data_IF_554814698918
#
_entry.id   IF_554814698918
#
_cell.length_a   1.000
_cell.length_b   1.000
_cell.length_c   1.000
_cell.angle_alpha   90.00
_cell.angle_beta   90.00
_cell.angle_gamma   90.00
#
_symmetry.space_group_name_H-M   'P 1'
#
loop_
_entity.id
_entity.type
_entity.pdbx_description
1 polymer ?
#
# COMPACT_ATOMS: atom_id res chain seq x y z
N UNK A 1 -7.40 3.77 15.71
CA UNK A 1 -6.67 2.78 15.12
C UNK A 1 -7.14 2.35 13.75
N UNK A 2 -6.84 1.57 12.72
CA UNK A 2 -7.69 0.84 11.65
C UNK A 2 -6.85 -0.45 11.62
N UNK A 3 -7.91 -1.92 11.61
CA UNK A 3 -7.26 -2.95 11.04
C UNK A 3 -8.46 -3.54 10.28
N UNK A 4 -8.07 -3.98 9.07
CA UNK A 4 -8.69 -4.20 8.39
C UNK A 4 -8.27 -5.51 7.50
N UNK A 5 -9.41 -6.99 7.57
CA UNK A 5 -8.96 -8.11 7.37
C UNK A 5 -9.19 -8.58 5.75
N UNK A 6 -8.70 -9.13 5.26
CA UNK A 6 -8.82 -9.23 3.74
C UNK A 6 -8.77 -11.33 3.49
N UNK A 7 -10.02 -11.90 3.14
CA UNK A 7 -10.37 -13.10 3.21
C UNK A 7 -10.11 -13.18 1.87
N UNK A 8 -9.28 -14.27 1.67
CA UNK A 8 -8.73 -14.62 0.13
C UNK A 8 -9.19 -15.64 -0.37
N UNK A 9 -9.77 -15.77 -1.18
CA UNK A 9 -9.88 -17.69 -1.99
C UNK A 9 -9.45 -17.78 -3.18
N UNK A 10 -8.39 -18.61 -3.17
CA UNK A 10 -7.69 -19.15 -4.85
C UNK A 10 -8.66 -19.82 -5.89
N UNK A 11 -8.55 -20.07 -7.14
CA UNK A 11 -9.16 -20.89 -7.78
C UNK A 11 -9.52 -22.08 -7.17
N UNK A 12 -8.21 -22.76 -6.47
CA UNK A 12 -8.49 -24.40 -6.10
C UNK A 12 -8.89 -24.01 -5.16
N UNK A 13 -9.58 -23.53 -4.33
CA UNK A 13 -10.70 -23.13 -2.91
C UNK A 13 -9.51 -23.06 -2.01
N UNK A 14 -8.74 -22.62 -1.30
CA UNK A 14 -7.60 -22.51 -0.66
C UNK A 14 -8.44 -21.14 -0.01
N UNK A 15 -8.38 -21.21 1.16
CA UNK A 15 -8.61 -19.79 2.02
C UNK A 15 -7.75 -19.21 2.57
N UNK A 16 -7.33 -18.42 2.55
CA UNK A 16 -6.23 -17.31 3.67
C UNK A 16 -6.54 -16.13 4.14
N UNK A 17 -6.32 -15.29 4.89
CA UNK A 17 -6.53 -14.30 5.83
C UNK A 17 -5.09 -13.62 5.64
N UNK A 18 -5.27 -12.17 5.43
CA UNK A 18 -4.40 -11.29 5.66
C UNK A 18 -5.13 -10.06 6.81
N UNK A 19 -3.99 -9.15 7.28
CA UNK A 19 -4.33 -8.27 7.55
C UNK A 19 -3.35 -6.90 7.69
N UNK A 20 -3.89 -6.33 7.49
CA UNK A 20 -3.50 -4.61 7.20
C UNK A 20 -4.34 -3.94 8.14
N UNK A 21 -2.82 -2.99 9.46
CA UNK A 21 -3.60 -2.45 10.48
C UNK A 21 -2.62 -0.98 10.96
N UNK A 22 -2.99 -0.12 11.06
CA UNK A 22 -2.17 1.08 11.88
C UNK A 22 -2.59 1.75 12.78
N UNK A 23 -1.80 2.35 13.63
CA UNK A 23 -2.15 3.72 14.56
C UNK A 23 -2.33 5.15 13.99
N UNK A 24 -3.74 5.13 14.61
CA UNK A 24 -4.00 6.43 14.04
C UNK A 24 -5.82 6.77 14.01
N UNK A 25 -6.14 7.76 14.02
CA UNK A 25 -7.88 7.94 13.54
C UNK A 25 -7.37 7.40 11.74
N UNK A 26 -9.20 6.67 11.39
CA UNK A 26 -8.82 5.85 10.50
C UNK A 26 -9.56 7.53 9.34
N UNK A 27 -10.44 8.35 9.99
CA UNK A 27 -10.85 8.90 9.05
C UNK A 27 -10.14 10.40 8.51
N UNK A 28 -9.05 10.70 9.39
CA UNK A 28 -7.94 11.72 8.91
C UNK A 28 -6.00 11.22 9.26
N UNK A 29 -5.82 11.12 10.12
CA UNK A 29 -4.66 10.76 10.47
C UNK A 29 -4.00 9.88 10.12
N UNK A 30 -5.02 8.51 9.27
CA UNK A 30 -4.07 7.09 8.94
C UNK A 30 -4.68 7.36 6.94
N UNK A 31 -5.65 8.05 6.94
CA UNK A 31 -6.18 8.51 5.41
C UNK A 31 -4.82 9.72 4.74
N UNK A 32 -4.42 10.61 5.60
CA UNK A 32 -3.52 11.74 4.98
C UNK A 32 -2.16 11.57 5.14
N UNK A 33 -1.97 10.32 5.78
CA UNK A 33 -0.79 9.53 5.82
C UNK A 33 -0.43 8.75 4.40
N UNK A 34 -1.61 7.60 4.10
CA UNK A 34 -1.64 7.08 3.12
C UNK A 34 -1.42 7.97 1.49
N UNK A 35 -2.20 9.04 1.86
CA UNK A 35 -1.85 9.81 0.61
C UNK A 35 -0.80 10.44 0.57
N UNK A 36 -0.43 11.28 1.35
CA UNK A 36 0.73 11.99 1.88
C UNK A 36 2.08 10.61 1.21
N UNK A 37 2.26 9.23 1.60
CA UNK A 37 2.91 8.30 0.95
C UNK A 37 3.07 8.23 -0.47
N UNK A 38 1.56 8.06 -0.73
CA UNK A 38 1.77 7.75 -2.42
C UNK A 38 2.61 9.28 -3.14
N UNK A 39 2.17 10.30 -2.55
CA UNK A 39 2.93 11.50 -3.11
C UNK A 39 4.71 11.46 -3.01
N UNK A 40 5.19 11.01 -1.75
CA UNK A 40 6.35 11.04 -1.58
C UNK A 40 7.19 9.56 -2.82
N UNK A 41 6.24 8.25 -2.71
CA UNK A 41 6.52 7.42 -3.43
C UNK A 41 6.87 8.28 -4.81
N UNK A 42 5.98 8.94 -5.48
CA UNK A 42 5.75 9.43 -6.97
C UNK A 42 7.61 10.23 -6.88
N UNK A 43 7.97 11.24 -6.03
CA UNK A 43 9.30 12.23 -5.71
C UNK A 43 10.46 11.30 -5.20
N UNK A 44 10.55 10.21 -4.68
CA UNK A 44 11.56 9.64 -3.76
C UNK A 44 12.01 8.65 -4.66
N UNK A 45 10.73 7.61 -5.58
CA UNK A 45 11.10 6.35 -5.65
C UNK A 45 10.95 6.54 -7.28
N UNK A 46 10.93 7.21 -8.29
CA UNK A 46 10.46 7.52 -9.46
C UNK A 46 11.47 6.29 -10.32
N UNK A 47 12.65 5.96 -10.12
CA UNK A 47 13.31 5.09 -10.79
C UNK A 47 12.53 3.64 -10.75
N UNK A 48 12.17 3.10 -9.47
CA UNK A 48 11.75 2.31 -8.93
C UNK A 48 9.70 2.30 -9.50
N UNK A 49 9.34 3.00 -10.17
CA UNK A 49 7.83 2.66 -10.81
C UNK A 49 8.61 2.57 -12.52
N UNK A 50 7.09 2.46 -12.51
CA UNK A 50 7.19 1.53 -14.21
C UNK A 50 6.78 3.08 -14.97
N UNK A 51 8.25 2.91 -15.97
CA UNK A 51 8.71 3.61 -17.03
C UNK A 51 9.42 4.39 -16.29
N UNK A 52 10.00 4.68 -15.13
CA UNK A 52 11.13 5.22 -14.47
C UNK A 52 11.11 6.96 -15.32
N UNK A 53 11.51 7.96 -14.98
CA UNK A 53 11.53 9.42 -15.16
C UNK A 53 10.55 9.83 -16.46
N UNK A 54 10.93 9.05 -17.53
CA UNK A 54 10.09 9.31 -18.61
C UNK A 54 8.84 8.88 -19.10
N UNK A 55 8.18 7.85 -17.87
CA UNK A 55 6.71 7.64 -17.98
C UNK A 55 6.02 8.60 -16.88
N UNK A 56 5.21 9.18 -17.39
CA UNK A 56 4.09 9.60 -16.94
C UNK A 56 2.42 9.11 -16.88
N UNK A 57 1.32 9.70 -16.40
CA UNK A 57 -0.27 9.65 -16.67
C UNK A 57 -0.57 9.08 -15.47
N UNK A 58 -1.61 8.18 -15.29
CA UNK A 58 -2.42 8.02 -13.53
C UNK A 58 -1.69 6.60 -13.51
N UNK A 59 -0.75 6.94 -12.30
CA UNK A 59 -0.24 5.88 -11.88
C UNK A 59 -1.11 5.39 -10.40
N UNK A 60 -1.83 4.43 -10.75
CA UNK A 60 -2.72 3.91 -9.34
C UNK A 60 -1.52 3.01 -8.10
N UNK A 61 -2.37 3.13 -6.89
CA UNK A 61 -1.67 2.10 -5.88
C UNK A 61 -0.88 0.77 -6.15
N UNK A 62 -1.97 0.36 -6.80
CA UNK A 62 -2.20 -1.42 -7.57
C UNK A 62 -1.66 -1.67 -9.05
N UNK A 63 -1.55 -0.91 -9.81
CA UNK A 63 -0.62 -0.72 -11.16
C UNK A 63 0.52 -0.11 -11.61
N UNK A 64 0.73 1.19 -10.25
CA UNK A 64 2.17 1.97 -10.56
C UNK A 64 2.30 2.21 -9.41
N UNK A 65 1.81 2.67 -7.98
CA UNK A 65 3.22 2.46 -7.22
C UNK A 65 3.50 1.24 -6.17
N UNK A 66 2.60 -0.01 -6.21
CA UNK A 66 3.09 -0.75 -5.88
C UNK A 66 4.24 -1.83 -4.78
N UNK A 67 5.01 -1.89 -5.14
CA UNK A 67 6.30 -2.60 -4.01
C UNK A 67 6.64 -1.25 -3.13
N UNK A 68 6.92 -0.07 -4.14
CA UNK A 68 7.71 1.12 -3.67
C UNK A 68 7.10 1.70 -2.38
N UNK A 69 5.53 1.84 -2.73
CA UNK A 69 4.37 1.87 -1.87
C UNK A 69 4.88 1.25 -0.81
N UNK A 70 4.69 0.06 -0.84
CA UNK A 70 3.96 -0.49 -0.09
C UNK A 70 5.54 -0.86 1.15
N UNK A 71 6.85 0.03 0.97
CA UNK A 71 7.79 -0.17 1.33
C UNK A 71 7.84 0.60 2.53
N UNK A 72 7.43 1.79 1.82
CA UNK A 72 7.56 3.06 2.52
C UNK A 72 5.67 2.71 3.44
N UNK A 73 5.40 2.29 3.32
CA UNK A 73 3.51 2.06 4.32
C UNK A 73 4.21 1.73 5.04
N UNK A 74 5.11 0.29 5.39
CA UNK A 74 5.76 -0.29 5.98
C UNK A 74 6.68 0.86 7.54
N UNK A 75 7.68 1.88 6.56
CA UNK A 75 8.29 2.30 7.84
C UNK A 75 7.32 3.76 8.15
N UNK A 76 6.30 4.05 7.65
CA UNK A 76 5.54 5.29 8.21
C UNK A 76 4.42 3.96 9.76
N UNK A 77 4.61 3.00 9.59
CA UNK A 77 3.80 2.13 10.94
C UNK A 77 2.23 1.63 10.14
N UNK A 78 2.37 1.26 9.32
CA UNK A 78 1.16 0.38 8.70
C UNK A 78 1.91 -1.15 8.22
N UNK A 79 1.38 -2.02 9.14
CA UNK A 79 1.77 -3.34 9.09
C UNK A 79 1.05 -3.76 8.23
N UNK A 80 1.31 -4.91 7.34
CA UNK A 80 0.79 -6.14 6.37
C UNK A 80 1.18 -7.23 6.67
N UNK A 81 0.38 -8.31 7.27
CA UNK A 81 0.57 -9.49 7.39
C UNK A 81 -0.21 -10.55 6.75
N UNK A 82 0.08 -11.38 6.73
CA UNK A 82 -0.77 -12.96 6.23
C UNK A 82 0.44 -13.74 5.89
N UNK A 83 -0.02 -14.69 5.32
CA UNK A 83 -1.63 -15.47 5.51
C UNK A 83 -0.96 -15.94 7.56
N UNK A 84 -2.41 -15.22 7.77
CA UNK A 84 -2.40 -15.55 9.38
C UNK A 84 -2.78 -16.89 9.60
#
# INVERSE_FOLDING_TARGET
WFDCKFIVETEDGIKSVFNMNGKGDPGYKVTSKLVSECALCLIEEIDNLPGGSEYGGVLTCASGLGNPLIARLRKAGINFTGPL
#
